data_IF_773907201148
#
_entry.id   IF_773907201148
#
_cell.length_a   1.000
_cell.length_b   1.000
_cell.length_c   1.000
_cell.angle_alpha   90.00
_cell.angle_beta   90.00
_cell.angle_gamma   90.00
#
_symmetry.space_group_name_H-M   'P 1'
#
loop_
_entity.id
_entity.type
_entity.pdbx_description
1 polymer ?
#
# COMPACT_ATOMS: atom_id res chain seq x y z
N UNK A 1 4.13 16.70 -18.15
CA UNK A 1 5.42 16.05 -18.61
C UNK A 1 4.36 14.67 -19.20
N UNK A 2 4.58 14.34 -19.71
CA UNK A 2 3.42 13.36 -20.28
C UNK A 2 4.39 11.75 -19.79
N UNK A 3 3.07 11.35 -18.71
CA UNK A 3 3.79 10.19 -17.84
C UNK A 3 4.15 8.81 -18.93
N UNK A 4 3.39 8.32 -20.10
CA UNK A 4 3.70 7.61 -21.14
C UNK A 4 5.38 8.02 -21.22
N UNK A 5 5.76 8.47 -22.16
CA UNK A 5 6.90 9.27 -22.67
C UNK A 5 8.08 8.71 -21.37
N UNK A 6 7.60 9.26 -20.00
CA UNK A 6 8.69 9.08 -18.53
C UNK A 6 8.63 7.45 -18.38
N UNK A 7 7.34 6.58 -18.61
CA UNK A 7 7.68 5.36 -18.71
C UNK A 7 8.33 4.24 -19.96
N UNK A 8 8.24 5.04 -21.28
CA UNK A 8 8.62 4.47 -22.64
C UNK A 8 10.37 4.85 -22.02
N UNK A 9 10.76 6.29 -21.50
CA UNK A 9 12.36 6.00 -21.14
C UNK A 9 12.78 5.28 -20.29
N UNK A 10 12.19 4.49 -19.39
CA UNK A 10 13.14 3.25 -18.60
C UNK A 10 13.10 2.43 -18.97
N UNK A 11 12.66 2.23 -20.50
CA UNK A 11 13.14 0.67 -21.72
C UNK A 11 14.54 1.28 -22.33
N UNK A 12 14.81 2.45 -22.13
CA UNK A 12 16.11 2.49 -22.44
C UNK A 12 17.56 2.54 -21.59
N UNK A 13 18.51 1.93 -22.42
CA UNK A 13 20.08 1.21 -21.76
C UNK A 13 20.97 2.28 -20.53
N UNK A 14 20.38 3.28 -20.71
CA UNK A 14 20.66 4.72 -20.15
C UNK A 14 20.09 4.47 -18.60
N UNK A 15 18.94 3.94 -18.54
CA UNK A 15 18.45 3.57 -17.32
C UNK A 15 18.71 2.67 -16.38
N UNK A 16 18.78 2.81 -14.83
CA UNK A 16 19.25 1.46 -13.92
C UNK A 16 17.77 0.67 -14.68
N UNK A 17 18.13 -0.33 -13.95
CA UNK A 17 17.27 -1.43 -14.20
C UNK A 17 16.19 -1.82 -16.10
N UNK A 18 17.01 -1.38 -17.02
CA UNK A 18 16.79 -1.96 -17.84
C UNK A 18 16.28 -3.14 -18.80
N UNK A 19 17.53 -3.71 -18.20
CA UNK A 19 16.89 -5.14 -18.25
C UNK A 19 15.91 -6.05 -17.38
N UNK A 20 14.86 -5.72 -16.19
CA UNK A 20 13.81 -6.00 -16.07
C UNK A 20 12.82 -5.59 -16.46
N UNK A 21 13.04 -4.01 -17.19
CA UNK A 21 11.73 -3.59 -18.00
C UNK A 21 11.86 -4.72 -19.69
N UNK A 22 12.94 -5.00 -20.08
CA UNK A 22 13.05 -6.01 -20.78
C UNK A 22 12.56 -7.47 -20.97
N UNK A 23 12.76 -7.94 -19.68
CA UNK A 23 12.70 -9.44 -19.26
C UNK A 23 10.92 -9.61 -18.94
N UNK A 24 10.43 -8.28 -18.18
CA UNK A 24 8.88 -7.85 -18.33
C UNK A 24 8.18 -7.93 -19.67
N UNK A 25 8.51 -6.96 -20.86
CA UNK A 25 8.14 -6.99 -21.85
C UNK A 25 8.17 -8.65 -22.83
N UNK A 26 9.27 -9.09 -22.33
CA UNK A 26 8.89 -10.48 -22.93
C UNK A 26 8.12 -11.89 -22.09
N UNK A 27 7.74 -11.39 -20.56
CA UNK A 27 6.51 -12.05 -20.01
C UNK A 27 5.23 -11.51 -20.45
N UNK A 28 5.08 -10.23 -20.86
CA UNK A 28 3.93 -9.65 -21.48
C UNK A 28 3.86 -10.41 -22.75
N UNK A 29 4.78 -10.53 -23.92
CA UNK A 29 4.68 -11.02 -25.06
C UNK A 29 4.15 -12.71 -25.34
N UNK A 30 4.92 -13.43 -24.33
CA UNK A 30 4.30 -14.62 -24.24
C UNK A 30 3.34 -14.82 -23.70
N UNK A 31 3.25 -14.36 -22.33
CA UNK A 31 1.79 -14.41 -21.42
C UNK A 31 0.63 -13.96 -22.95
N UNK A 32 0.70 -12.54 -23.66
CA UNK A 32 -0.31 -12.68 -24.44
C UNK A 32 -0.77 -13.92 -25.83
N UNK A 33 0.12 -14.22 -26.31
CA UNK A 33 -0.02 -15.22 -26.95
C UNK A 33 -0.43 -16.62 -26.52
N UNK A 34 0.01 -16.43 -25.54
CA UNK A 34 -0.74 -18.26 -24.75
C UNK A 34 -2.23 -17.58 -24.57
N UNK A 35 -2.74 -16.51 -23.77
CA UNK A 35 -4.04 -16.08 -23.75
C UNK A 35 -4.84 -16.44 -24.98
N UNK A 36 -3.95 -15.38 -25.91
CA UNK A 36 -5.21 -15.79 -27.50
C UNK A 36 -5.09 -16.83 -27.44
N UNK A 37 -3.90 -18.30 -27.32
CA UNK A 37 -3.60 -19.38 -27.97
C UNK A 37 -5.10 -20.04 -27.34
N UNK A 38 -5.11 -19.89 -26.65
CA UNK A 38 -5.39 -20.33 -24.88
C UNK A 38 -7.47 -19.84 -25.16
N UNK A 39 -7.30 -18.89 -25.58
CA UNK A 39 -8.88 -18.05 -25.25
C UNK A 39 -9.41 -18.85 -27.20
N UNK A 40 -8.89 -18.76 -28.08
CA UNK A 40 -9.24 -19.31 -29.25
C UNK A 40 -9.42 -20.78 -28.84
N UNK A 41 -8.73 -21.11 -28.52
CA UNK A 41 -8.96 -23.03 -28.04
C UNK A 41 -9.78 -23.34 -27.27
N UNK A 42 -10.53 -22.72 -26.39
CA UNK A 42 -11.50 -22.61 -25.53
C UNK A 42 -12.92 -22.69 -26.65
N UNK A 43 -12.93 -21.55 -27.15
CA UNK A 43 -13.62 -20.98 -27.67
C UNK A 43 -14.07 -22.21 -29.19
N UNK A 44 -12.99 -22.90 -29.56
CA UNK A 44 -13.41 -23.88 -30.72
C UNK A 44 -13.88 -24.80 -29.86
N UNK A 45 -12.97 -25.17 -28.75
CA UNK A 45 -13.61 -26.89 -28.02
C UNK A 45 -14.78 -26.82 -27.31
N UNK A 46 -15.09 -25.76 -26.81
CA UNK A 46 -16.38 -25.65 -26.27
C UNK A 46 -17.00 -24.72 -27.34
N UNK A 47 -18.99 -25.65 -27.46
CA UNK A 47 -19.78 -25.34 -28.14
C UNK A 47 -20.89 -24.38 -27.70
N UNK A 48 -20.87 -22.91 -28.46
CA UNK A 48 -21.96 -21.79 -28.28
C UNK A 48 -23.51 -22.56 -27.88
N UNK A 49 -23.45 -23.34 -28.39
CA UNK A 49 -24.95 -24.32 -27.43
C UNK A 49 -24.34 -25.51 -27.41
N UNK A 50 -23.60 -26.27 -26.72
CA UNK A 50 -23.79 -27.62 -25.67
C UNK A 50 -25.33 -28.16 -25.90
N UNK A 51 -26.42 -27.42 -25.15
CA UNK A 51 -27.59 -27.80 -25.11
C UNK A 51 -28.18 -28.54 -26.34
N UNK A 52 -28.38 -27.39 -27.41
CA UNK A 52 -29.09 -27.74 -28.32
C UNK A 52 -28.18 -28.87 -29.14
N UNK A 53 -26.94 -28.96 -28.94
CA UNK A 53 -26.19 -30.28 -29.82
C UNK A 53 -26.47 -31.69 -28.99
N UNK A 54 -26.35 -31.52 -27.66
CA UNK A 54 -27.04 -32.64 -26.96
C UNK A 54 -28.25 -32.88 -27.04
N UNK A 55 -29.30 -32.16 -27.12
CA UNK A 55 -30.70 -32.63 -27.22
C UNK A 55 -31.23 -33.27 -28.94
N UNK A 56 -30.01 -33.14 -29.53
CA UNK A 56 -30.16 -33.36 -31.21
C UNK A 56 -29.73 -35.10 -31.39
N UNK A 57 -28.43 -34.67 -30.67
CA UNK A 57 -27.87 -36.32 -30.66
C UNK A 57 -29.39 -37.36 -29.38
N UNK A 58 -29.69 -36.93 -28.55
CA UNK A 58 -30.72 -37.33 -27.75
C UNK A 58 -32.22 -37.88 -29.15
N UNK A 59 -32.58 -36.69 -29.51
CA UNK A 59 -33.45 -37.13 -29.83
C UNK A 59 -33.04 -38.46 -31.37
N UNK A 60 -31.92 -38.21 -31.73
CA UNK A 60 -31.56 -39.18 -32.81
C UNK A 60 -31.30 -40.79 -32.56
N UNK A 61 -31.05 -40.59 -30.98
CA UNK A 61 -30.85 -42.01 -30.45
C UNK A 61 -32.62 -42.67 -29.80
N UNK A 62 -33.25 -41.80 -29.37
CA UNK A 62 -34.97 -42.18 -29.04
C UNK A 62 -35.08 -42.52 -30.35
N UNK A 63 -34.99 -42.08 -31.73
CA UNK A 63 -35.39 -42.53 -33.16
C UNK A 63 -34.56 -43.85 -33.63
N UNK A 64 -33.65 -43.89 -32.81
CA UNK A 64 -33.45 -45.54 -33.25
C UNK A 64 -31.96 -45.29 -34.06
N UNK A 65 -31.51 -43.81 -34.62
CA UNK A 65 -30.58 -43.54 -35.53
C UNK A 65 -29.59 -43.51 -34.88
N UNK A 66 -28.50 -44.55 -34.54
CA UNK A 66 -27.31 -44.93 -34.20
C UNK A 66 -26.00 -44.03 -35.19
N UNK A 67 -26.22 -44.21 -36.41
CA UNK A 67 -25.94 -43.44 -37.25
C UNK A 67 -25.51 -42.64 -37.74
N UNK A 68 -26.51 -42.06 -37.78
CA UNK A 68 -26.60 -40.39 -37.53
C UNK A 68 -26.26 -39.47 -36.79
N UNK A 69 -26.79 -40.07 -35.53
CA UNK A 69 -25.84 -39.68 -34.02
C UNK A 69 -24.35 -39.50 -34.19
N UNK A 70 -23.61 -40.99 -34.85
CA UNK A 70 -22.68 -40.96 -34.98
C UNK A 70 -21.79 -39.56 -35.76
N UNK A 71 -22.60 -39.89 -36.96
CA UNK A 71 -22.61 -38.48 -38.22
C UNK A 71 -22.60 -37.00 -37.51
N UNK A 72 -23.38 -37.22 -36.68
CA UNK A 72 -23.66 -35.36 -36.09
C UNK A 72 -22.58 -35.34 -35.20
N UNK A 73 -22.32 -36.39 -34.27
CA UNK A 73 -21.26 -36.38 -33.79
C UNK A 73 -19.96 -35.66 -34.43
N UNK A 74 -19.08 -36.50 -35.46
CA UNK A 74 -18.13 -36.70 -36.15
C UNK A 74 -18.03 -34.84 -37.17
N UNK A 75 -19.53 -34.61 -37.28
CA UNK A 75 -19.69 -32.89 -37.88
C UNK A 75 -19.63 -31.99 -36.42
N UNK A 76 -19.78 -32.45 -35.58
CA UNK A 76 -19.37 -31.69 -34.32
C UNK A 76 -17.69 -31.66 -33.92
N UNK A 77 -16.68 -32.40 -34.35
CA UNK A 77 -15.13 -32.44 -34.38
C UNK A 77 -14.81 -32.61 -33.40
N UNK A 78 -13.73 -30.79 -33.43
CA UNK A 78 -12.69 -30.82 -31.94
C UNK A 78 -13.49 -30.34 -30.70
N UNK A 79 -15.23 -30.80 -30.72
CA UNK A 79 -15.89 -30.30 -29.70
C UNK A 79 -15.80 -30.79 -28.63
N UNK A 80 -15.81 -31.13 -26.97
CA UNK A 80 -15.67 -31.57 -26.33
C UNK A 80 -16.63 -32.69 -26.42
N UNK A 81 -17.85 -32.46 -26.22
CA UNK A 81 -18.88 -33.55 -25.60
C UNK A 81 -19.14 -34.45 -26.94
N UNK A 82 -18.93 -34.00 -28.05
CA UNK A 82 -19.56 -34.61 -29.51
C UNK A 82 -18.12 -35.87 -29.69
N UNK A 83 -16.89 -35.33 -28.94
CA UNK A 83 -15.69 -36.39 -28.58
C UNK A 83 -16.30 -37.59 -27.87
N UNK A 84 -16.99 -36.87 -26.62
CA UNK A 84 -17.40 -38.22 -25.80
C UNK A 84 -18.96 -38.49 -25.69
N UNK A 85 -19.54 -37.92 -26.37
CA UNK A 85 -21.10 -38.67 -26.99
C UNK A 85 -20.55 -39.80 -27.87
N UNK A 86 -19.41 -39.90 -28.99
CA UNK A 86 -19.28 -40.75 -30.27
C UNK A 86 -18.44 -41.55 -29.44
N UNK A 87 -18.19 -41.51 -28.49
CA UNK A 87 -17.87 -42.82 -27.41
C UNK A 87 -18.73 -43.52 -26.77
N UNK A 88 -19.36 -43.08 -26.17
CA UNK A 88 -20.28 -43.49 -25.60
C UNK A 88 -21.51 -44.71 -26.69
N UNK A 89 -21.73 -44.23 -27.59
CA UNK A 89 -22.81 -44.49 -29.28
C UNK A 89 -22.26 -45.77 -29.50
N UNK A 90 -20.72 -45.65 -30.14
CA UNK A 90 -19.86 -46.97 -30.54
C UNK A 90 -19.68 -47.84 -29.59
N UNK A 91 -19.46 -47.44 -28.64
CA UNK A 91 -19.25 -48.30 -27.56
C UNK A 91 -20.48 -49.30 -26.95
N UNK A 92 -21.97 -48.44 -27.01
CA UNK A 92 -22.98 -49.56 -26.86
C UNK A 92 -23.40 -50.00 -28.44
N UNK A 93 -23.07 -50.38 -28.94
CA UNK A 93 -22.83 -51.04 -30.62
C UNK A 93 -22.21 -52.19 -30.03
N UNK A 94 -21.27 -52.29 -29.26
CA UNK A 94 -20.32 -53.27 -29.00
C UNK A 94 -20.73 -54.26 -27.77
N UNK A 95 -20.69 -53.38 -26.65
CA UNK A 95 -20.66 -53.50 -24.92
C UNK A 95 -21.51 -52.59 -24.39
N UNK A 96 -23.12 -52.36 -24.31
CA UNK A 96 -23.52 -51.91 -23.69
C UNK A 96 -23.03 -51.58 -22.07
N UNK A 97 -22.50 -52.18 -21.30
CA UNK A 97 -22.05 -52.45 -20.09
C UNK A 97 -21.02 -51.58 -20.19
N UNK A 98 -20.04 -51.67 -20.91
CA UNK A 98 -18.91 -51.01 -20.63
C UNK A 98 -19.34 -49.31 -20.73
N UNK A 99 -20.16 -48.82 -21.86
CA UNK A 99 -20.59 -47.57 -21.71
C UNK A 99 -20.25 -46.61 -20.58
N UNK A 100 -20.69 -46.83 -19.65
CA UNK A 100 -20.01 -45.92 -18.65
C UNK A 100 -18.43 -45.26 -18.31
N UNK A 101 -17.90 -46.85 -18.45
CA UNK A 101 -16.68 -46.57 -18.08
C UNK A 101 -16.41 -46.11 -19.14
N UNK A 102 -16.10 -46.03 -20.62
CA UNK A 102 -15.58 -45.34 -21.63
C UNK A 102 -16.05 -44.06 -21.94
N UNK A 103 -17.04 -43.40 -21.15
CA UNK A 103 -17.34 -42.24 -20.76
C UNK A 103 -16.37 -41.38 -19.56
N UNK A 104 -16.70 -42.02 -18.73
CA UNK A 104 -15.75 -41.22 -17.66
C UNK A 104 -14.10 -41.42 -18.15
N UNK A 105 -13.82 -42.30 -18.84
CA UNK A 105 -12.47 -42.82 -19.01
C UNK A 105 -12.01 -41.36 -20.29
N UNK A 106 -13.14 -41.22 -21.16
CA UNK A 106 -13.11 -40.22 -22.00
C UNK A 106 -13.06 -38.62 -21.31
N UNK A 107 -14.27 -38.13 -20.61
CA UNK A 107 -14.54 -37.33 -19.58
C UNK A 107 -12.81 -37.15 -19.11
N UNK A 108 -12.45 -38.56 -18.29
CA UNK A 108 -10.62 -38.29 -17.15
C UNK A 108 -9.77 -37.82 -18.22
N UNK A 109 -9.67 -38.16 -19.66
CA UNK A 109 -8.44 -38.03 -20.30
C UNK A 109 -9.05 -36.46 -21.66
N UNK A 110 -10.16 -35.99 -21.09
CA UNK A 110 -10.46 -34.33 -21.77
C UNK A 110 -9.95 -33.23 -21.15
N UNK A 111 -10.29 -33.75 -19.38
CA UNK A 111 -10.31 -32.24 -18.16
C UNK A 111 -8.38 -32.21 -18.43
N UNK A 112 -7.45 -32.67 -18.73
CA UNK A 112 -5.86 -31.93 -18.90
C UNK A 112 -5.44 -31.32 -20.43
N UNK A 113 -6.63 -31.41 -21.41
CA UNK A 113 -6.79 -30.99 -23.24
C UNK A 113 -7.05 -29.60 -22.76
N UNK A 114 -8.27 -29.65 -22.04
CA UNK A 114 -8.84 -28.26 -21.81
C UNK A 114 -7.78 -27.20 -21.08
N UNK A 115 -7.38 -27.55 -19.90
CA UNK A 115 -6.76 -27.08 -19.16
C UNK A 115 -5.28 -26.83 -19.25
N UNK A 116 -5.01 -27.25 -20.44
CA UNK A 116 -3.13 -27.57 -21.20
C UNK A 116 -2.88 -26.15 -21.54
N UNK A 117 -1.32 -25.84 -20.36
CA UNK A 117 -0.92 -24.10 -20.46
C UNK A 117 -1.89 -23.38 -19.47
N UNK A 118 -3.32 -23.20 -19.22
CA UNK A 118 -3.87 -22.05 -18.50
C UNK A 118 -2.68 -22.13 -17.45
N UNK A 119 -2.19 -23.03 -16.48
CA UNK A 119 -1.26 -22.94 -15.60
C UNK A 119 -0.35 -21.99 -15.69
N UNK A 120 0.46 -21.70 -16.84
CA UNK A 120 1.69 -21.22 -17.26
C UNK A 120 1.06 -19.75 -17.12
N UNK A 121 -0.02 -19.03 -17.46
CA UNK A 121 -0.64 -17.96 -17.65
C UNK A 121 -0.40 -17.26 -16.19
N UNK A 122 -0.88 -18.13 -15.02
CA UNK A 122 -0.90 -17.70 -13.81
C UNK A 122 0.81 -18.05 -12.82
N UNK A 123 1.47 -18.47 -14.18
CA UNK A 123 2.85 -18.71 -13.58
C UNK A 123 3.46 -17.59 -13.91
N UNK A 124 3.50 -17.19 -15.54
CA UNK A 124 3.44 -15.65 -15.64
C UNK A 124 3.44 -14.43 -14.99
N UNK A 125 2.39 -14.39 -14.76
CA UNK A 125 1.45 -13.33 -13.44
C UNK A 125 2.49 -13.13 -12.43
N UNK A 126 2.80 -14.62 -12.13
CA UNK A 126 3.58 -14.50 -10.40
C UNK A 126 4.56 -14.06 -10.81
N UNK A 127 5.15 -14.70 -11.56
CA UNK A 127 6.83 -14.16 -12.48
C UNK A 127 7.19 -12.64 -12.79
N UNK A 128 6.05 -12.29 -13.02
CA UNK A 128 5.94 -11.01 -13.37
C UNK A 128 5.97 -9.52 -12.02
N UNK A 129 5.23 -10.02 -11.38
CA UNK A 129 5.28 -9.76 -9.53
C UNK A 129 7.04 -9.99 -8.95
N UNK A 130 7.22 -11.34 -9.18
CA UNK A 130 8.31 -11.23 -8.76
C UNK A 130 9.55 -10.36 -9.36
N UNK A 131 9.55 -10.22 -10.18
CA UNK A 131 10.65 -9.80 -11.53
C UNK A 131 10.65 -7.87 -11.20
N UNK A 132 9.14 -7.90 -10.80
CA UNK A 132 9.23 -6.43 -10.66
C UNK A 132 9.68 -5.80 -9.00
N UNK A 133 9.42 -6.38 -8.44
CA UNK A 133 9.92 -6.58 -6.64
C UNK A 133 11.46 -7.16 -7.06
N UNK A 134 12.23 -7.44 -7.77
CA UNK A 134 13.88 -7.73 -7.87
C UNK A 134 13.83 -6.26 -8.72
N UNK A 135 13.00 -6.15 -9.15
CA UNK A 135 13.89 -4.44 -10.04
C UNK A 135 13.58 -3.08 -8.73
N UNK A 136 13.07 -3.46 -7.52
CA UNK A 136 12.81 -2.27 -6.55
C UNK A 136 14.05 -2.51 -6.08
N UNK A 137 14.71 -4.00 -5.38
CA UNK A 137 15.75 -4.19 -4.20
C UNK A 137 17.15 -3.82 -5.31
N UNK A 138 16.88 -3.82 -6.65
CA UNK A 138 18.17 -3.47 -7.43
C UNK A 138 18.43 -1.83 -7.49
N UNK A 139 17.25 -1.17 -7.90
CA UNK A 139 16.69 0.12 -7.46
C UNK A 139 17.13 0.57 -6.58
N UNK A 140 17.11 0.10 -5.38
CA UNK A 140 17.35 1.20 -3.77
C UNK A 140 18.93 0.41 -3.83
N UNK A 141 19.42 -0.59 -3.64
CA UNK A 141 21.04 -0.70 -4.12
C UNK A 141 21.91 0.41 -4.86
N UNK A 142 21.56 0.71 -5.87
CA UNK A 142 21.55 1.61 -6.83
C UNK A 142 21.54 3.26 -6.01
N UNK A 143 20.44 3.73 -5.70
CA UNK A 143 20.81 4.34 -4.57
C UNK A 143 21.19 4.77 -3.61
N UNK A 144 21.72 4.04 -2.88
CA UNK A 144 22.31 3.91 -1.79
C UNK A 144 23.60 4.09 -1.82
N UNK A 145 24.31 3.06 -2.59
CA UNK A 145 25.39 3.04 -3.65
C UNK A 145 26.10 4.59 -3.83
N UNK A 146 25.23 5.45 -4.67
CA UNK A 146 25.01 6.45 -5.13
C UNK A 146 25.23 7.66 -3.81
N UNK A 147 24.74 7.62 -2.87
CA UNK A 147 25.13 8.45 -1.39
C UNK A 147 26.31 8.13 -0.79
N UNK A 148 26.31 6.74 -1.04
CA UNK A 148 28.01 5.99 -0.33
C UNK A 148 29.03 6.95 -0.82
N UNK A 149 29.12 7.17 -2.25
CA UNK A 149 30.40 7.48 -3.42
C UNK A 149 30.72 8.39 -3.01
N UNK A 150 32.63 8.58 -2.21
CA UNK A 150 33.16 9.57 -1.83
C UNK A 150 33.53 10.22 -3.08
N UNK A 151 33.86 11.86 -3.38
CA UNK A 151 34.14 12.59 -3.77
C UNK A 151 32.72 13.16 -5.13
N UNK A 152 31.85 12.49 -4.84
CA UNK A 152 30.37 12.84 -5.81
C UNK A 152 29.89 14.33 -5.15
N UNK A 153 29.14 15.48 -6.17
CA UNK A 153 29.13 16.58 -5.49
C UNK A 153 27.24 16.46 -5.34
N UNK A 154 27.01 17.17 -4.41
CA UNK A 154 26.16 17.17 -3.63
C UNK A 154 24.90 16.82 -4.44
N UNK A 155 24.60 17.48 -5.46
CA UNK A 155 23.39 17.83 -6.61
C UNK A 155 23.61 16.73 -7.49
N UNK A 156 24.52 15.86 -7.79
CA UNK A 156 24.70 15.15 -8.71
C UNK A 156 24.35 13.71 -7.42
N UNK A 157 24.85 13.51 -6.31
CA UNK A 157 24.30 12.78 -5.55
C UNK A 157 22.63 12.56 -5.40
N UNK A 158 21.99 13.72 -5.15
CA UNK A 158 20.65 13.83 -5.10
C UNK A 158 19.66 13.57 -6.18
N UNK A 159 20.23 13.88 -7.83
CA UNK A 159 19.63 13.28 -9.24
C UNK A 159 20.10 11.63 -9.05
N UNK A 160 21.53 10.88 -8.62
CA UNK A 160 21.30 9.77 -9.11
C UNK A 160 20.48 9.18 -8.08
N UNK A 161 20.50 9.38 -7.08
CA UNK A 161 19.34 9.03 -5.63
C UNK A 161 17.71 9.21 -6.41
N UNK A 162 17.43 9.67 -6.94
CA UNK A 162 16.15 9.96 -7.24
C UNK A 162 15.88 9.18 -8.73
N UNK A 163 16.87 9.08 -9.62
CA UNK A 163 16.40 8.13 -10.81
C UNK A 163 16.58 6.56 -9.99
N UNK A 164 17.74 6.50 -9.40
CA UNK A 164 17.65 4.50 -9.15
C UNK A 164 16.13 4.54 -8.19
N UNK A 165 15.19 5.47 -7.23
CA UNK A 165 14.14 5.85 -6.84
C UNK A 165 12.95 5.41 -8.12
N UNK A 166 12.81 6.51 -8.76
CA UNK A 166 12.06 6.29 -10.13
C UNK A 166 12.30 4.54 -10.75
N UNK A 167 13.46 4.14 -11.28
CA UNK A 167 13.37 2.89 -11.83
C UNK A 167 12.98 2.06 -10.52
N UNK A 168 12.96 1.74 -9.93
CA UNK A 168 12.32 0.66 -8.92
C UNK A 168 10.86 0.94 -8.80
N UNK A 169 10.16 2.44 -9.02
CA UNK A 169 9.36 2.07 -8.84
C UNK A 169 8.59 1.53 -10.26
N UNK A 170 9.04 2.56 -11.09
CA UNK A 170 8.95 2.19 -12.43
C UNK A 170 8.82 0.56 -12.62
N UNK A 171 9.87 -0.43 -12.76
CA UNK A 171 9.71 -1.51 -12.87
C UNK A 171 8.51 -2.56 -11.96
N UNK A 172 8.28 -2.27 -10.49
CA UNK A 172 7.25 -2.49 -9.97
C UNK A 172 5.89 -2.30 -10.52
N UNK A 173 5.57 -0.79 -10.70
CA UNK A 173 4.67 -1.18 -12.10
C UNK A 173 4.33 -1.46 -12.92
N UNK A 174 5.18 -1.72 -13.81
CA UNK A 174 5.35 -2.72 -14.84
C UNK A 174 4.83 -4.09 -14.82
N UNK A 175 5.58 -4.65 -13.15
CA UNK A 175 5.50 -5.93 -12.97
C UNK A 175 3.81 -6.34 -12.73
N UNK A 176 3.38 -5.43 -11.65
CA UNK A 176 1.75 -5.37 -11.64
C UNK A 176 0.77 -4.98 -13.11
N UNK A 177 0.82 -4.36 -14.14
CA UNK A 177 0.52 -4.03 -15.33
C UNK A 177 0.02 -5.27 -15.86
N UNK A 178 1.32 -6.10 -15.92
CA UNK A 178 1.08 -7.45 -16.67
C UNK A 178 0.48 -8.54 -15.57
N UNK A 179 0.77 -8.23 -14.55
CA UNK A 179 0.16 -9.50 -13.32
C UNK A 179 -1.38 -9.49 -13.24
N UNK A 180 -1.66 -8.11 -13.13
CA UNK A 180 -3.11 -7.98 -12.58
C UNK A 180 -4.10 -8.83 -14.28
N UNK A 181 -4.27 -8.54 -15.35
CA UNK A 181 -4.19 -9.20 -16.73
C UNK A 181 -4.28 -10.58 -16.90
N UNK A 182 -2.73 -11.36 -16.39
CA UNK A 182 -2.75 -12.55 -16.45
C UNK A 182 -3.72 -13.36 -15.55
N UNK A 183 -3.68 -12.95 -14.26
CA UNK A 183 -4.56 -13.71 -13.24
C UNK A 183 -5.77 -13.64 -13.67
N UNK A 184 -6.58 -12.50 -14.19
CA UNK A 184 -7.92 -12.33 -14.44
C UNK A 184 -7.95 -13.32 -16.01
N UNK A 185 -7.44 -13.17 -16.79
CA UNK A 185 -7.33 -14.31 -18.05
C UNK A 185 -7.21 -15.89 -17.63
N UNK A 186 -6.76 -15.69 -16.84
CA UNK A 186 -6.08 -17.52 -16.16
C UNK A 186 -7.53 -17.68 -15.51
N UNK A 187 -7.54 -16.93 -14.63
CA UNK A 187 -9.21 -17.30 -13.81
C UNK A 187 -10.22 -17.67 -14.69
N UNK A 188 -11.05 -16.81 -15.80
CA UNK A 188 -11.53 -16.50 -16.71
C UNK A 188 -11.63 -17.43 -17.49
N UNK A 189 -10.21 -18.18 -18.41
CA UNK A 189 -10.21 -19.26 -19.31
C UNK A 189 -10.52 -20.55 -17.89
N UNK A 190 -10.16 -20.34 -16.93
CA UNK A 190 -9.91 -22.08 -16.28
C UNK A 190 -11.55 -22.30 -15.64
N UNK A 191 -12.76 -20.89 -15.68
CA UNK A 191 -13.67 -21.61 -15.03
C UNK A 191 -14.58 -21.63 -16.47
N UNK A 192 -14.02 -21.49 -17.73
CA UNK A 192 -14.88 -21.22 -19.32
C UNK A 192 -14.32 -22.77 -19.48
N UNK A 193 -12.69 -23.60 -18.98
CA UNK A 193 -12.73 -24.77 -19.07
C UNK A 193 -13.70 -25.50 -18.44
N UNK A 194 -13.65 -25.39 -17.06
CA UNK A 194 -14.66 -25.95 -16.03
C UNK A 194 -16.22 -26.31 -16.25
N UNK A 195 -16.74 -24.89 -16.79
CA UNK A 195 -18.20 -25.31 -17.48
C UNK A 195 -18.21 -26.50 -18.85
N UNK A 196 -16.74 -25.93 -19.62
CA UNK A 196 -17.17 -27.00 -20.62
C UNK A 196 -17.30 -28.33 -20.26
N UNK A 197 -16.50 -28.94 -18.68
CA UNK A 197 -16.45 -30.13 -18.62
C UNK A 197 -17.51 -30.38 -17.72
N UNK A 198 -18.86 -29.20 -16.99
CA UNK A 198 -19.84 -29.57 -16.33
C UNK A 198 -20.73 -29.73 -17.37
N UNK A 199 -20.64 -29.04 -18.37
CA UNK A 199 -21.81 -29.05 -19.51
C UNK A 199 -21.45 -30.76 -20.16
N UNK A 200 -20.33 -31.29 -20.42
CA UNK A 200 -20.43 -32.83 -20.74
C UNK A 200 -21.02 -33.60 -19.60
N UNK A 201 -20.50 -33.44 -18.69
CA UNK A 201 -21.01 -34.48 -17.15
C UNK A 201 -22.95 -34.72 -17.56
N UNK A 202 -22.93 -32.69 -17.15
CA UNK A 202 -24.69 -32.95 -17.32
C UNK A 202 -25.56 -33.18 -18.40
N UNK A 203 -25.15 -33.22 -19.66
CA UNK A 203 -25.89 -33.68 -21.31
C UNK A 203 -25.12 -34.95 -21.54
N UNK A 204 -24.17 -35.83 -20.73
CA UNK A 204 -24.28 -37.07 -21.26
C UNK A 204 -24.65 -38.34 -20.28
N UNK A 205 -25.26 -37.70 -19.23
CA UNK A 205 -26.06 -38.73 -18.17
C UNK A 205 -27.35 -39.36 -19.06
N UNK A 206 -28.10 -38.37 -19.88
CA UNK A 206 -29.40 -38.67 -20.85
C UNK A 206 -28.76 -39.71 -22.05
N UNK A 207 -28.00 -39.28 -22.30
CA UNK A 207 -27.51 -40.20 -22.97
C UNK A 207 -27.39 -41.53 -23.11
N UNK A 208 -26.50 -41.80 -21.81
CA UNK A 208 -26.27 -42.98 -21.27
C UNK A 208 -27.27 -43.55 -20.61
N UNK A 209 -28.15 -43.03 -20.51
CA UNK A 209 -29.52 -44.08 -19.96
C UNK A 209 -30.37 -43.99 -21.26
N UNK A 210 -29.99 -43.84 -22.48
CA UNK A 210 -30.65 -44.10 -23.59
C UNK A 210 -30.01 -45.60 -24.08
N UNK A 211 -28.45 -44.99 -24.22
CA UNK A 211 -27.66 -46.67 -25.08
C UNK A 211 -27.48 -47.50 -23.77
N UNK A 212 -27.88 -47.43 -22.66
CA UNK A 212 -27.88 -48.03 -21.45
C UNK A 212 -28.86 -48.48 -20.13
N UNK A 213 -30.09 -48.75 -20.78
CA UNK A 213 -31.21 -49.02 -19.64
C UNK A 213 -31.00 -49.53 -18.43
N UNK A 214 -31.47 -49.02 -16.85
CA UNK A 214 -31.02 -49.10 -15.73
C UNK A 214 -31.21 -50.70 -14.93
N UNK A 215 -32.08 -51.53 -16.43
CA UNK A 215 -32.79 -52.81 -15.89
C UNK A 215 -31.02 -53.76 -15.90
N UNK A 216 -30.39 -53.30 -16.45
CA UNK A 216 -29.08 -54.22 -16.78
C UNK A 216 -27.37 -53.94 -15.72
N UNK A 217 -27.63 -52.77 -15.26
CA UNK A 217 -26.44 -53.14 -13.76
C UNK A 217 -26.74 -53.17 -12.46
N UNK A 218 -26.40 -54.26 -11.86
CA UNK A 218 -26.49 -54.68 -10.55
C UNK A 218 -25.65 -54.05 -9.63
N UNK A 219 -25.97 -53.55 -8.56
CA UNK A 219 -25.29 -52.55 -7.97
C UNK A 219 -23.84 -52.30 -7.52
N UNK A 220 -23.64 -50.84 -8.19
CA UNK A 220 -22.35 -50.07 -8.38
C UNK A 220 -22.43 -48.69 -8.32
N UNK A 221 -23.66 -48.01 -8.50
CA UNK A 221 -23.84 -46.93 -8.43
C UNK A 221 -24.04 -46.19 -7.28
N UNK A 222 -22.87 -45.54 -6.75
CA UNK A 222 -22.66 -44.31 -6.12
C UNK A 222 -22.62 -42.92 -7.48
N UNK A 223 -23.11 -42.14 -7.42
CA UNK A 223 -23.02 -40.66 -8.18
C UNK A 223 -21.57 -40.02 -7.68
N UNK A 224 -21.13 -40.42 -9.03
CA UNK A 224 -19.57 -39.49 -8.00
C UNK A 224 -19.26 -38.33 -7.09
N UNK A 225 -19.29 -38.01 -6.15
CA UNK A 225 -18.97 -36.87 -5.18
C UNK A 225 -17.81 -36.31 -5.85
N UNK A 226 -17.73 -35.94 -7.37
CA UNK A 226 -16.62 -35.27 -7.75
C UNK A 226 -17.37 -33.54 -7.92
N UNK A 227 -17.99 -33.00 -7.13
CA UNK A 227 -18.42 -31.66 -6.47
C UNK A 227 -16.87 -31.87 -6.01
N UNK A 228 -15.97 -30.77 -5.27
CA UNK A 228 -15.14 -30.44 -4.56
C UNK A 228 -13.62 -31.24 -4.57
N UNK A 229 -13.19 -31.54 -5.57
CA UNK A 229 -12.04 -31.72 -5.50
C UNK A 229 -11.70 -30.55 -5.63
N UNK A 230 -11.44 -29.96 -4.63
CA UNK A 230 -10.33 -28.95 -4.02
C UNK A 230 -10.30 -27.81 -5.43
N UNK A 231 -11.65 -26.59 -5.08
CA UNK A 231 -10.56 -25.37 -5.02
C UNK A 231 -9.45 -25.29 -4.43
N UNK A 232 -8.39 -25.93 -4.92
CA UNK A 232 -7.08 -25.72 -4.38
C UNK A 232 -7.55 -24.38 -4.54
N UNK A 233 -7.94 -23.21 -3.82
CA UNK A 233 -7.07 -22.09 -3.40
C UNK A 233 -6.11 -21.64 -3.60
N UNK A 234 -5.95 -20.86 -4.64
CA UNK A 234 -4.59 -20.06 -5.41
C UNK A 234 -4.96 -19.24 -4.32
N UNK A 235 -4.54 -19.53 -2.94
CA UNK A 235 -4.36 -18.92 -1.96
C UNK A 235 -3.58 -17.25 -2.65
N UNK A 236 -4.18 -15.88 -2.83
CA UNK A 236 -3.42 -15.31 -3.50
C UNK A 236 -1.91 -15.24 -3.25
N UNK A 237 -1.08 -15.09 -3.82
CA UNK A 237 0.53 -15.61 -2.66
C UNK A 237 1.06 -14.97 -2.20
N UNK A 238 0.69 -14.30 -0.67
CA UNK A 238 0.60 -13.47 0.06
C UNK A 238 2.62 -13.11 0.13
N UNK A 239 3.53 -14.43 0.28
CA UNK A 239 4.57 -13.98 0.15
C UNK A 239 5.34 -12.63 -0.27
N UNK A 240 4.43 -12.05 -1.63
CA UNK A 240 5.44 -11.15 -2.67
C UNK A 240 4.94 -9.80 -1.26
N UNK A 241 3.33 -9.87 -1.38
CA UNK A 241 3.16 -8.71 0.03
C UNK A 241 3.68 -8.53 1.25
N UNK A 242 4.08 -10.13 1.65
CA UNK A 242 4.88 -10.01 2.92
C UNK A 242 6.04 -9.63 2.36
N UNK A 243 7.33 -10.09 2.32
CA UNK A 243 8.31 -9.78 1.36
C UNK A 243 8.68 -8.32 1.35
N UNK A 244 7.23 -7.64 0.42
CA UNK A 244 7.52 -6.26 0.11
C UNK A 244 7.18 -5.82 1.90
N UNK A 245 6.77 -6.30 2.40
CA UNK A 245 6.68 -5.19 3.89
C UNK A 245 7.49 -5.63 4.76
N UNK A 246 8.42 -6.90 4.82
CA UNK A 246 9.43 -6.95 5.33
C UNK A 246 10.66 -6.54 4.66
N UNK A 247 11.09 -6.01 3.68
CA UNK A 247 11.52 -4.89 3.18
C UNK A 247 11.87 -3.78 3.04
N UNK A 248 10.41 -3.35 2.69
CA UNK A 248 10.08 -1.91 2.85
C UNK A 248 9.99 -1.26 4.24
N UNK A 249 9.48 -2.10 5.32
CA UNK A 249 9.46 -1.01 6.66
C UNK A 249 11.11 -1.09 7.47
N UNK A 250 11.95 -1.73 7.18
CA UNK A 250 13.36 -1.92 7.79
C UNK A 250 14.01 -0.34 6.96
N UNK A 251 13.93 -0.59 5.26
CA UNK A 251 13.98 0.23 4.91
C UNK A 251 13.38 1.83 5.15
N UNK A 252 12.11 1.84 5.43
CA UNK A 252 11.52 3.87 5.89
C UNK A 252 11.99 3.28 7.25
N UNK A 253 12.15 3.02 8.31
CA UNK A 253 13.14 2.70 9.70
C UNK A 253 14.32 3.44 9.53
N UNK A 254 15.17 2.94 8.47
CA UNK A 254 16.62 3.06 8.43
C UNK A 254 16.44 4.94 7.67
N UNK A 255 15.62 5.00 6.74
CA UNK A 255 15.55 5.89 6.15
C UNK A 255 15.48 7.53 7.01
N UNK A 256 14.70 7.18 8.35
CA UNK A 256 13.91 8.12 9.01
C UNK A 256 15.20 8.82 10.09
N UNK A 257 16.34 7.47 9.82
CA UNK A 257 17.49 8.11 10.46
C UNK A 257 18.77 9.29 9.73
N UNK A 258 18.76 9.09 8.66
CA UNK A 258 19.57 9.60 7.21
C UNK A 258 18.62 11.43 7.34
N UNK A 259 17.03 11.39 7.77
CA UNK A 259 16.58 12.99 7.64
C UNK A 259 17.54 13.61 8.82
N UNK A 260 17.84 13.28 9.56
CA UNK A 260 19.06 14.35 10.31
C UNK A 260 20.15 14.63 10.30
N UNK A 261 20.88 14.04 9.06
CA UNK A 261 22.32 14.44 8.33
C UNK A 261 22.14 15.46 7.49
N UNK A 262 20.70 15.44 6.83
CA UNK A 262 20.47 15.71 5.44
C UNK A 262 20.09 17.61 5.74
N UNK A 263 20.88 18.25 6.66
CA UNK A 263 20.06 20.01 6.61
C UNK A 263 22.00 20.83 6.59
N UNK A 264 22.43 20.80 5.01
CA UNK A 264 23.50 22.17 5.02
C UNK A 264 22.34 23.30 4.93
N UNK A 265 22.84 24.35 5.77
CA UNK A 265 22.11 25.53 5.90
C UNK A 265 22.60 26.60 4.47
N UNK A 266 21.96 26.44 3.32
CA UNK A 266 22.65 27.14 2.12
C UNK A 266 21.85 28.44 2.68
N UNK A 267 22.26 29.64 2.95
CA UNK A 267 21.92 30.84 2.49
C UNK A 267 22.30 31.43 1.59
N UNK A 268 21.08 31.73 0.46
CA UNK A 268 21.31 32.44 -0.82
C UNK A 268 20.92 33.81 -0.46
N UNK A 269 22.04 34.86 -0.69
CA UNK A 269 21.54 36.28 -1.15
C UNK A 269 20.36 36.41 -1.78
N UNK A 270 19.64 37.82 -1.65
CA UNK A 270 18.16 37.87 -1.91
C UNK A 270 18.75 38.63 -3.50
N UNK A 271 17.62 38.10 -4.84
CA UNK A 271 18.03 39.06 -5.82
C UNK A 271 16.58 39.22 -6.24
N UNK A 272 17.12 40.59 -6.88
CA UNK A 272 16.08 42.01 -7.18
C UNK A 272 15.46 41.47 -8.49
N UNK A 273 14.23 42.36 -8.72
CA UNK A 273 13.46 42.82 -9.87
C UNK A 273 13.29 41.31 -10.91
N UNK A 274 12.75 41.32 -11.80
CA UNK A 274 11.58 42.03 -12.22
C UNK A 274 10.71 41.17 -13.46
N UNK A 275 9.53 41.19 -13.69
CA UNK A 275 7.97 41.43 -13.05
C UNK A 275 7.04 40.89 -13.76
N UNK A 276 5.86 40.36 -13.05
CA UNK A 276 4.55 40.60 -14.08
C UNK A 276 3.49 40.44 -12.81
N UNK A 277 2.16 41.15 -12.86
CA UNK A 277 1.38 41.74 -11.64
C UNK A 277 0.34 40.75 -11.85
N UNK A 278 -0.35 40.21 -10.89
CA UNK A 278 -2.02 40.43 -10.57
C UNK A 278 -2.22 40.49 -8.72
N UNK A 279 -2.88 41.74 -8.40
CA UNK A 279 -2.51 41.60 -6.69
C UNK A 279 -2.70 40.75 -5.43
N UNK A 280 -2.17 41.13 -3.90
CA UNK A 280 -1.52 40.40 -3.14
C UNK A 280 -2.17 39.85 -1.71
N UNK A 281 -2.64 38.37 -1.38
CA UNK A 281 -3.00 38.08 -0.22
C UNK A 281 -1.28 38.06 1.06
N UNK A 282 -1.27 39.16 0.94
CA UNK A 282 -0.11 39.59 2.11
C UNK A 282 -0.47 38.11 3.13
N UNK A 283 0.13 37.10 3.20
CA UNK A 283 0.48 36.01 4.06
C UNK A 283 1.26 36.91 5.28
N UNK A 284 1.15 37.34 6.15
CA UNK A 284 1.80 37.90 7.32
C UNK A 284 1.54 36.15 7.92
N UNK A 285 3.27 36.39 7.77
CA UNK A 285 4.28 34.79 8.84
C UNK A 285 3.93 34.43 9.97
N UNK A 286 2.99 33.39 10.25
CA UNK A 286 2.25 32.96 11.25
C UNK A 286 3.02 33.18 12.62
N UNK A 287 2.70 34.09 13.53
CA UNK A 287 2.80 33.94 14.74
C UNK A 287 3.39 32.86 15.43
N UNK A 288 4.46 32.72 16.18
CA UNK A 288 4.59 31.68 17.32
C UNK A 288 4.83 32.19 18.28
N UNK A 289 4.72 31.51 19.11
CA UNK A 289 4.74 31.67 21.10
C UNK A 289 6.20 31.05 21.07
N UNK A 290 6.81 29.72 20.50
CA UNK A 290 8.27 29.46 20.77
C UNK A 290 8.14 28.95 21.61
N UNK A 291 7.57 28.45 22.75
CA UNK A 291 8.00 28.56 24.41
C UNK A 291 8.77 27.21 24.74
N UNK A 292 9.70 27.62 25.47
CA UNK A 292 10.44 26.75 25.84
C UNK A 292 11.33 27.24 27.62
N UNK A 293 11.35 25.87 27.89
CA UNK A 293 11.46 25.96 29.70
C UNK A 293 13.10 25.05 28.95
N UNK A 294 14.15 26.05 30.09
CA UNK A 294 15.69 25.28 30.34
C UNK A 294 15.36 25.06 31.58
N UNK A 295 15.68 24.27 31.98
CA UNK A 295 16.29 23.40 33.33
C UNK A 295 17.77 23.13 33.61
N UNK A 296 18.22 23.79 34.37
CA UNK A 296 19.45 24.18 35.07
C UNK A 296 19.64 24.17 36.49
N UNK A 297 20.75 23.52 36.95
CA UNK A 297 20.75 23.25 38.58
C UNK A 297 20.69 24.25 39.08
N UNK A 298 20.76 25.67 38.86
CA UNK A 298 20.45 27.01 39.03
C UNK A 298 18.85 27.34 39.18
N UNK A 299 18.00 26.60 39.05
CA UNK A 299 17.01 27.30 38.54
C UNK A 299 16.14 26.73 37.21
N UNK A 300 15.11 27.13 36.91
CA UNK A 300 14.22 26.95 35.26
C UNK A 300 14.15 28.74 35.02
N UNK A 301 14.69 28.56 33.32
CA UNK A 301 14.16 29.80 32.73
C UNK A 301 12.47 29.21 31.33
N UNK A 302 12.14 30.66 31.73
CA UNK A 302 11.21 30.24 30.95
C UNK A 302 11.69 30.92 29.42
N UNK A 303 11.68 31.19 28.25
CA UNK A 303 12.03 31.22 26.88
C UNK A 303 10.42 31.53 26.30
N UNK A 304 10.46 32.65 25.59
CA UNK A 304 9.03 32.43 24.77
C UNK A 304 9.36 33.83 23.76
N UNK A 305 8.22 33.83 22.81
CA UNK A 305 8.66 35.04 22.01
C UNK A 305 8.04 36.33 22.18
N UNK A 306 7.38 36.30 23.19
CA UNK A 306 6.83 37.91 24.26
C UNK A 306 7.48 37.89 24.99
N UNK A 307 8.43 37.85 25.06
CA UNK A 307 9.98 38.21 25.83
C UNK A 307 10.79 39.34 25.18
N UNK A 308 11.13 39.95 25.61
CA UNK A 308 11.90 40.88 24.26
C UNK A 308 13.83 40.22 24.99
N UNK A 309 14.09 40.07 23.65
CA UNK A 309 15.48 39.22 23.58
C UNK A 309 16.39 40.36 23.66
N UNK A 310 17.12 39.45 24.93
CA UNK A 310 18.21 40.45 25.29
C UNK A 310 19.88 40.68 24.86
N UNK A 311 19.58 41.29 23.19
CA UNK A 311 20.84 40.90 22.52
C UNK A 311 21.81 41.03 23.21
N UNK A 312 23.29 40.24 22.94
CA UNK A 312 24.16 40.73 23.96
C UNK A 312 25.16 42.06 22.93
N UNK A 313 25.56 42.70 24.01
CA UNK A 313 25.87 43.94 22.93
C UNK A 313 27.82 43.62 23.17
N UNK A 314 27.94 43.39 21.92
CA UNK A 314 29.64 43.81 21.38
C UNK A 314 30.14 42.11 21.31
N UNK A 315 30.99 41.63 20.23
CA UNK A 315 31.56 40.43 20.04
C UNK A 315 32.79 40.06 21.46
N UNK A 316 32.77 39.88 22.44
CA UNK A 316 33.66 39.01 23.47
C UNK A 316 32.67 38.27 24.15
N UNK A 317 32.89 37.00 23.69
CA UNK A 317 32.60 35.56 24.30
C UNK A 317 32.75 34.82 25.53
N UNK A 318 32.57 36.11 26.28
CA UNK A 318 31.82 35.24 27.70
C UNK A 318 30.12 35.62 27.64
N UNK A 319 30.16 34.05 28.32
CA UNK A 319 28.63 33.93 28.64
C UNK A 319 27.67 34.70 29.66
N UNK A 320 27.22 35.86 29.34
CA UNK A 320 26.69 36.15 30.57
C UNK A 320 25.76 35.50 30.98
N UNK A 321 25.77 35.51 32.23
CA UNK A 321 24.84 34.15 33.47
C UNK A 321 23.41 34.84 34.24
N UNK A 322 22.77 35.13 33.11
CA UNK A 322 21.30 35.46 33.36
C UNK A 322 20.59 35.16 34.11
N UNK A 323 20.44 35.39 35.71
CA UNK A 323 19.83 34.93 36.96
C UNK A 323 18.50 34.28 36.08
N UNK A 324 18.24 32.92 36.62
CA UNK A 324 17.16 32.12 36.22
C UNK A 324 16.09 32.59 36.69
N UNK A 325 14.85 32.51 35.93
CA UNK A 325 13.83 33.06 36.17
C UNK A 325 12.84 32.34 37.12
N UNK A 326 13.32 31.16 37.80
CA UNK A 326 12.65 30.64 39.30
C UNK A 326 14.09 29.99 39.74
N UNK A 327 14.35 30.73 40.84
CA UNK A 327 15.69 29.94 42.06
C UNK A 327 15.07 28.58 42.38
N UNK A 328 15.57 27.64 42.65
CA UNK A 328 15.88 26.26 43.13
C UNK A 328 15.07 26.90 45.05
N UNK A 329 14.36 26.26 45.24
CA UNK A 329 14.27 26.84 46.68
C UNK A 329 15.38 25.87 47.85
N UNK A 330 15.43 26.11 49.21
CA UNK A 330 16.74 26.48 49.69
C UNK A 330 16.95 24.89 50.43
N UNK A 331 16.32 23.78 49.97
CA UNK A 331 16.53 21.95 49.99
C UNK A 331 16.46 21.65 48.35
N UNK A 332 17.27 21.84 47.62
CA UNK A 332 17.35 21.60 46.30
C UNK A 332 16.35 21.10 45.13
N UNK A 333 15.15 21.24 45.42
CA UNK A 333 13.74 20.82 44.90
C UNK A 333 13.45 22.22 44.12
N UNK A 334 12.48 21.70 43.13
CA UNK A 334 12.70 23.29 41.91
C UNK A 334 11.19 23.61 42.66
N UNK A 335 10.99 25.05 42.05
CA UNK A 335 9.79 25.30 42.75
C UNK A 335 8.72 25.39 41.63
N UNK A 336 7.78 24.49 41.20
CA UNK A 336 6.30 23.99 40.51
C UNK A 336 5.84 25.01 40.77
N UNK A 337 5.27 25.89 41.75
CA UNK A 337 4.37 26.43 41.87
C UNK A 337 4.48 27.50 41.48
N UNK A 338 5.72 28.41 41.66
CA UNK A 338 6.05 29.52 40.66
C UNK A 338 6.21 29.63 39.34
N UNK A 339 6.57 28.21 39.02
CA UNK A 339 6.65 27.85 37.83
C UNK A 339 4.79 27.83 36.73
N UNK A 340 3.94 27.48 37.31
CA UNK A 340 2.94 27.01 36.95
C UNK A 340 2.14 28.43 37.05
N UNK A 341 2.53 29.32 37.69
CA UNK A 341 2.09 30.40 38.08
C UNK A 341 2.73 31.39 36.82
N UNK A 342 3.73 31.34 36.25
CA UNK A 342 4.50 32.22 35.41
C UNK A 342 4.17 31.25 34.01
N UNK A 343 3.52 30.07 34.01
CA UNK A 343 3.26 29.91 32.67
C UNK A 343 1.44 30.22 32.37
N UNK A 344 1.24 30.51 32.98
CA UNK A 344 -0.09 30.88 33.56
C UNK A 344 -0.39 32.51 33.01
N UNK A 345 0.53 33.44 33.33
CA UNK A 345 1.17 34.42 32.91
C UNK A 345 1.32 34.79 31.16
N UNK A 346 2.35 34.06 30.85
CA UNK A 346 2.67 33.65 29.31
C UNK A 346 1.30 33.48 28.92
N UNK A 347 0.29 32.14 29.13
CA UNK A 347 -0.49 31.72 28.14
C UNK A 347 -1.77 33.17 28.49
N UNK A 348 -1.75 33.79 29.39
CA UNK A 348 -2.79 34.75 29.84
C UNK A 348 -2.65 35.69 28.54
N UNK A 349 -0.95 36.39 28.38
CA UNK A 349 -0.45 37.39 27.44
C UNK A 349 -0.64 36.70 26.34
N UNK A 350 -0.72 35.74 26.04
CA UNK A 350 -1.26 35.28 24.66
C UNK A 350 -2.24 35.52 23.99
N UNK A 351 -3.76 34.85 24.94
CA UNK A 351 -4.34 35.13 25.04
C UNK A 351 -5.44 36.35 24.77
N UNK A 352 -4.87 37.60 25.66
CA UNK A 352 -4.91 39.20 25.54
C UNK A 352 -4.59 39.76 24.00
N UNK A 353 -3.55 39.23 23.65
CA UNK A 353 -3.17 39.27 22.37
C UNK A 353 -4.03 39.18 21.27
N UNK A 354 -4.55 37.70 21.57
CA UNK A 354 -5.16 36.83 20.33
C UNK A 354 -6.99 37.45 19.92
N UNK A 355 -7.54 38.06 21.50
CA UNK A 355 -8.61 38.60 21.76
C UNK A 355 -9.20 39.78 21.84
N UNK A 356 -7.75 40.39 21.75
CA UNK A 356 -7.87 42.02 22.35
C UNK A 356 -8.58 42.94 23.20
N UNK A 357 -8.94 42.10 24.39
CA UNK A 357 -9.19 41.84 25.76
C UNK A 357 -8.93 41.52 26.95
N UNK A 358 -8.75 42.60 27.84
CA UNK A 358 -8.13 41.32 29.06
C UNK A 358 -9.46 41.24 30.21
N UNK A 359 -8.47 40.29 30.96
CA UNK A 359 -9.38 39.62 31.37
C UNK A 359 -9.13 38.56 32.60
N UNK A 360 -9.50 37.81 33.36
CA UNK A 360 -8.90 36.56 34.01
C UNK A 360 -8.63 35.66 32.88
N UNK A 361 -8.00 34.36 33.32
CA UNK A 361 -7.62 33.65 32.25
C UNK A 361 -8.89 32.37 32.25
N UNK A 362 -9.54 32.40 33.10
CA UNK A 362 -11.09 31.75 32.89
C UNK A 362 -11.90 32.59 31.66
N UNK A 363 -12.06 33.44 31.98
CA UNK A 363 -13.20 34.47 30.85
C UNK A 363 -12.33 34.32 30.07
N UNK A 364 -10.91 34.53 29.64
CA UNK A 364 -10.33 34.48 28.71
C UNK A 364 -10.31 33.07 27.85
N UNK A 365 -10.34 31.80 28.29
CA UNK A 365 -9.99 30.40 28.01
C UNK A 365 -11.55 30.09 27.33
N UNK A 366 -12.44 30.35 28.26
CA UNK A 366 -14.10 30.40 27.95
C UNK A 366 -14.06 31.18 26.67
N UNK A 367 -13.80 32.40 26.21
CA UNK A 367 -13.84 32.93 25.21
C UNK A 367 -13.15 32.47 24.10
N UNK A 368 -11.85 31.97 24.05
CA UNK A 368 -10.81 31.64 23.25
C UNK A 368 -11.70 30.27 22.79
N UNK A 369 -12.12 29.32 23.33
CA UNK A 369 -12.69 28.30 23.14
C UNK A 369 -13.68 28.46 22.13
N UNK A 370 -14.33 29.22 22.92
CA UNK A 370 -15.77 29.66 21.82
C UNK A 370 -16.07 30.15 20.32
N UNK A 371 -14.55 31.28 20.43
CA UNK A 371 -14.06 31.96 19.24
C UNK A 371 -13.56 30.74 18.37
N UNK A 372 -12.49 29.47 18.57
CA UNK A 372 -12.35 28.56 17.59
C UNK A 372 -13.13 27.83 17.23
N UNK A 373 -14.67 27.63 17.84
CA UNK A 373 -15.74 26.74 17.51
C UNK A 373 -16.63 27.69 16.10
N UNK A 374 -16.10 29.02 15.99
CA UNK A 374 -16.61 30.27 15.32
C UNK A 374 -16.37 30.48 14.26
N UNK A 375 -14.72 30.48 14.57
CA UNK A 375 -13.67 31.23 13.01
C UNK A 375 -12.42 30.20 13.29
N UNK A 376 -11.62 30.42 12.60
CA UNK A 376 -10.53 29.32 12.06
C UNK A 376 -9.38 30.53 12.57
N UNK A 377 -8.81 30.70 13.73
CA UNK A 377 -7.59 31.87 14.68
C UNK A 377 -6.32 30.85 14.40
N UNK A 378 -6.11 31.20 13.05
CA UNK A 378 -4.26 30.86 13.04
C UNK A 378 -3.22 31.06 13.78
N UNK A 379 -3.00 32.44 14.13
CA UNK A 379 -2.00 33.23 14.40
C UNK A 379 -1.21 33.14 15.51
N UNK A 380 -1.13 31.64 16.07
CA UNK A 380 -0.45 31.60 17.38
C UNK A 380 -0.66 29.18 16.77
N UNK A 381 0.11 28.88 16.03
CA UNK A 381 -0.17 27.61 16.02
C UNK A 381 0.18 26.31 17.26
N UNK A 382 1.34 27.07 17.65
CA UNK A 382 2.13 26.33 18.80
C UNK A 382 1.49 26.50 20.33
N UNK A 383 0.73 27.31 20.41
CA UNK A 383 -0.12 27.37 21.77
C UNK A 383 -0.37 27.04 22.51
N UNK A 384 -0.38 25.53 22.31
CA UNK A 384 -0.67 24.50 23.18
C UNK A 384 0.67 23.59 23.57
N UNK A 385 1.44 23.76 22.74
CA UNK A 385 3.21 23.33 22.95
C UNK A 385 4.35 23.80 24.12
N UNK A 386 4.28 22.73 24.62
CA UNK A 386 5.88 23.71 25.23
C UNK A 386 6.89 22.96 25.03
N UNK A 387 8.01 23.28 25.00
CA UNK A 387 9.91 22.79 24.62
C UNK A 387 10.44 22.49 25.50
N UNK A 388 10.74 21.26 26.19
CA UNK A 388 11.48 21.35 27.70
C UNK A 388 13.30 20.62 26.98
N UNK A 389 14.21 21.95 27.40
CA UNK A 389 15.49 21.85 27.31
C UNK A 389 16.08 21.31 28.87
N UNK A 390 16.45 20.17 28.74
CA UNK A 390 17.72 19.81 30.38
C UNK A 390 19.09 19.45 30.50
N UNK A 391 19.54 20.01 31.35
CA UNK A 391 21.08 18.99 31.48
C UNK A 391 21.14 18.59 31.67
N UNK A 392 22.49 17.77 31.49
CA UNK A 392 22.42 16.15 31.54
C UNK A 392 23.07 15.75 32.96
N UNK A 393 22.78 16.60 33.94
CA UNK A 393 22.80 16.32 35.10
C UNK A 393 21.62 16.65 35.96
N UNK A 394 20.39 16.42 35.72
CA UNK A 394 18.91 16.68 35.94
C UNK A 394 18.66 15.28 36.25
N UNK A 395 18.08 15.04 37.38
CA UNK A 395 17.22 13.67 37.31
C UNK A 395 15.74 13.54 36.57
N UNK A 396 16.02 12.85 36.07
CA UNK A 396 14.82 12.22 35.61
C UNK A 396 13.36 12.42 36.21
N UNK A 397 12.89 11.98 37.40
CA UNK A 397 12.15 12.49 38.05
C UNK A 397 12.08 14.46 38.46
N UNK A 398 12.99 14.65 37.73
CA UNK A 398 12.54 16.21 38.13
C UNK A 398 11.86 16.86 36.66
N UNK A 399 12.32 16.19 35.37
CA UNK A 399 11.86 16.15 34.10
C UNK A 399 10.66 15.86 34.23
N UNK A 400 10.04 14.86 34.85
CA UNK A 400 8.93 14.93 34.89
C UNK A 400 7.92 15.81 35.39
N UNK A 401 8.49 15.86 36.74
CA UNK A 401 7.48 16.43 37.54
C UNK A 401 7.18 18.60 36.97
N UNK A 402 8.08 18.94 35.90
CA UNK A 402 8.58 20.02 35.45
C UNK A 402 7.23 19.58 33.98
N UNK A 403 7.32 18.74 33.80
CA UNK A 403 6.84 17.81 32.43
C UNK A 403 4.95 17.91 33.15
N UNK A 404 4.58 17.57 33.88
CA UNK A 404 3.43 17.58 34.37
C UNK A 404 2.79 19.04 35.00
N UNK A 405 3.69 19.81 35.73
CA UNK A 405 3.26 21.32 36.25
C UNK A 405 3.65 21.82 35.00
N UNK A 406 3.50 21.53 33.72
CA UNK A 406 3.58 22.41 32.57
C UNK A 406 2.12 22.26 31.81
N UNK A 407 2.41 21.09 31.99
CA UNK A 407 0.51 20.29 31.79
C UNK A 407 -0.32 20.69 31.79
N UNK A 408 -0.77 21.45 32.94
CA UNK A 408 -2.17 21.40 33.67
C UNK A 408 -1.79 22.97 35.35
N UNK A 409 -2.78 23.63 34.82
CA UNK A 409 -2.86 24.48 36.23
C UNK A 409 -4.41 23.66 36.83
N UNK A 410 -4.10 24.02 38.36
CA UNK A 410 -5.68 24.09 39.25
C UNK A 410 -5.95 25.37 39.45
N UNK A 411 -7.58 25.54 38.88
CA UNK A 411 -7.91 26.94 39.57
C UNK A 411 -8.11 26.50 41.48
N UNK A 412 -8.58 27.97 41.42
CA UNK A 412 -9.14 28.14 42.96
C UNK A 412 -10.43 27.34 43.38
N UNK A 413 -11.09 26.89 42.66
CA UNK A 413 -12.28 26.18 42.81
C UNK A 413 -11.60 24.50 42.78
N UNK A 414 -10.32 24.03 42.90
CA UNK A 414 -9.87 22.81 42.60
C UNK A 414 -9.88 21.95 40.96
N UNK A 415 -10.62 22.69 40.48
CA UNK A 415 -10.90 22.43 38.81
C UNK A 415 -9.25 22.56 38.12
N UNK A 416 -9.17 21.16 37.48
CA UNK A 416 -8.19 20.99 36.64
C UNK A 416 -7.98 21.48 35.14
N UNK A 417 -7.55 22.71 34.91
CA UNK A 417 -7.30 23.29 33.36
C UNK A 417 -6.28 22.70 32.76
N UNK A 418 -6.20 23.26 31.93
CA UNK A 418 -5.11 22.41 30.57
C UNK A 418 -4.31 23.53 30.30
N UNK A 419 -3.25 23.41 30.50
CA UNK A 419 -2.25 24.74 29.94
C UNK A 419 -1.00 24.49 28.89
N UNK A 420 -0.13 23.73 29.29
CA UNK A 420 0.17 23.28 27.51
C UNK A 420 0.47 21.43 27.58
N UNK A 421 -0.58 21.07 27.38
CA UNK A 421 -0.67 19.60 27.24
C UNK A 421 0.33 18.84 26.02
N UNK A 422 0.92 19.67 25.33
CA UNK A 422 1.73 18.97 24.44
C UNK A 422 2.76 19.09 24.51
N UNK A 423 3.75 18.61 24.88
CA UNK A 423 5.31 18.65 25.97
C UNK A 423 5.80 17.53 25.01
N UNK A 424 7.25 18.68 24.54
CA UNK A 424 8.18 17.72 23.66
C UNK A 424 9.56 18.05 24.72
N UNK A 425 10.15 16.87 24.48
CA UNK A 425 11.89 17.07 24.52
C UNK A 425 12.34 17.78 23.45
N UNK A 426 13.73 18.49 23.58
CA UNK A 426 14.37 18.86 22.83
C UNK A 426 15.89 18.59 23.26
N UNK A 427 16.87 18.28 22.30
CA UNK A 427 18.28 18.58 23.34
C UNK A 427 18.46 19.61 23.18
N UNK A 428 19.46 19.95 23.51
CA UNK A 428 20.51 21.37 24.21
C UNK A 428 21.48 21.43 23.27
N UNK A 429 21.60 22.06 22.19
CA UNK A 429 23.07 21.64 21.67
C UNK A 429 23.88 22.82 21.93
#
# INVERSE_FOLDING_TARGET
MNFYATFLHSFAPSEPGYLFMWALLFITVTAGVLIVSRHLFLTQSGNLNTPLFANKVRTLLLDKKADEAVRLCDAGGKRAFAWVAKGAIVQAESDPARVRTVVEERVVSIIPRLEKRLIYIATLGNLSTMIGLMGTIYGLILSFAAVGAPNVDPAMKSSMLAQGISAAMNTTLAGLIIAIPCILFYTGLKNRANRIVAEIDQYIIPVIRILCPEESIGKSYKPSERKTKEMAETEPNLIPIMGLMVVLIPLLLSSAEFVKMGRATVNLPQASGEDSMDEPEQKIPPKTLNLGLEITRKGIRILHSLKPEVKPKTDTAEPVDVPPDIPVLSGGQQDYATLNTKLLEVKRQAFEQLLGNKGDFESLYIKFTEAIKKTDFYDYKDLYNVKILADSAISYQTIISVMDAARNFRDKEGNKLSLFPVVSMGVKR
#
